data_IF_733184813915
#
_entry.id   IF_733184813915
#
_cell.length_a   1.000
_cell.length_b   1.000
_cell.length_c   1.000
_cell.angle_alpha   90.00
_cell.angle_beta   90.00
_cell.angle_gamma   90.00
#
_symmetry.space_group_name_H-M   'P 1'
#
loop_
_entity.id
_entity.type
_entity.pdbx_description
1 polymer ?
#
# COMPACT_ATOMS: atom_id res chain seq x y z
N UNK A 1 -9.37 -9.25 12.55
CA UNK A 1 -8.19 -7.62 11.95
C UNK A 1 -7.13 -8.53 11.16
N UNK A 2 -8.19 -8.80 10.02
CA UNK A 2 -7.24 -9.65 9.16
C UNK A 2 -6.30 -8.83 7.91
N UNK A 3 -5.22 -9.13 7.89
CA UNK A 3 -3.73 -8.61 6.67
C UNK A 3 -3.64 -9.50 6.54
N UNK A 4 -3.45 -9.80 5.05
CA UNK A 4 -3.42 -11.05 4.15
C UNK A 4 -2.30 -10.41 3.32
N UNK A 5 -1.01 -10.15 3.48
CA UNK A 5 -0.34 -10.09 2.23
C UNK A 5 0.17 -11.67 1.44
N UNK A 6 0.33 -11.37 -0.11
CA UNK A 6 0.55 -12.02 -1.01
C UNK A 6 1.71 -11.67 -2.36
N UNK A 7 2.60 -12.44 -2.17
CA UNK A 7 3.50 -12.41 -3.05
C UNK A 7 3.11 -12.68 -4.90
N UNK A 8 3.07 -11.93 -5.53
CA UNK A 8 2.44 -12.28 -7.50
C UNK A 8 3.94 -12.41 -7.97
N UNK A 9 5.27 -11.72 -8.11
CA UNK A 9 6.03 -12.28 -8.38
C UNK A 9 7.41 -11.68 -8.09
N UNK A 10 8.51 -12.48 -8.04
CA UNK A 10 9.88 -12.16 -7.79
C UNK A 10 10.85 -11.76 -8.69
N UNK A 11 11.65 -11.31 -8.71
CA UNK A 11 13.28 -10.90 -9.18
C UNK A 11 14.17 -10.28 -8.42
N UNK A 12 15.14 -11.64 -8.03
CA UNK A 12 15.89 -11.96 -6.97
C UNK A 12 15.91 -11.57 -6.00
N UNK A 13 15.76 -9.96 -5.03
CA UNK A 13 15.55 -9.74 -4.07
C UNK A 13 14.00 -8.81 -4.18
N UNK A 14 13.76 -8.48 -5.32
CA UNK A 14 12.25 -7.52 -5.46
C UNK A 14 11.34 -8.50 -5.14
N UNK A 15 10.21 -7.92 -4.73
CA UNK A 15 8.97 -8.60 -4.81
C UNK A 15 7.86 -7.89 -5.02
N UNK A 16 6.48 -8.41 -6.04
CA UNK A 16 5.35 -7.60 -6.43
C UNK A 16 4.72 -8.41 -5.89
N UNK A 17 3.72 -7.57 -5.32
CA UNK A 17 2.18 -8.54 -4.77
C UNK A 17 1.50 -7.53 -4.11
N UNK A 18 0.32 -8.39 -3.41
CA UNK A 18 -0.64 -7.33 -3.04
C UNK A 18 -1.41 -7.71 -1.48
N UNK A 19 -1.29 -6.75 -0.90
CA UNK A 19 -1.50 -6.25 0.62
C UNK A 19 -3.35 -6.26 1.16
N UNK A 20 -3.98 -7.33 1.34
CA UNK A 20 -5.23 -6.90 1.32
C UNK A 20 -5.97 -6.74 3.04
N UNK A 21 -6.89 -5.66 3.14
CA UNK A 21 -6.86 -5.40 4.51
C UNK A 21 -8.89 -4.99 4.96
N UNK A 22 -9.32 -4.64 5.94
CA UNK A 22 -10.36 -4.64 5.63
C UNK A 22 -11.11 -3.45 5.11
N UNK A 23 -10.36 -2.29 4.63
CA UNK A 23 -10.75 -1.06 3.65
C UNK A 23 -10.69 -1.16 2.29
N UNK A 24 -10.10 -2.53 2.18
CA UNK A 24 -9.79 -2.52 0.88
C UNK A 24 -8.21 -3.38 0.78
N UNK A 25 -7.69 -3.05 -0.31
CA UNK A 25 -6.27 -4.19 -0.81
C UNK A 25 -5.25 -2.71 -1.60
N UNK A 26 -4.35 -2.73 -1.67
CA UNK A 26 -3.36 -1.97 -2.38
C UNK A 26 -1.90 -3.24 -3.04
N UNK A 27 -1.66 -2.32 -4.02
CA UNK A 27 -0.36 -2.99 -4.86
C UNK A 27 0.86 -3.02 -3.55
N UNK A 28 2.20 -3.83 -3.78
CA UNK A 28 3.29 -3.63 -3.51
C UNK A 28 4.67 -3.67 -4.42
N UNK A 29 6.09 -3.06 -4.63
CA UNK A 29 5.60 -1.91 -3.61
C UNK A 29 4.82 -0.51 -3.73
N UNK A 30 4.58 -0.23 -2.49
CA UNK A 30 3.63 0.89 -2.58
C UNK A 30 4.55 2.34 -1.76
N UNK A 31 4.37 3.49 -2.50
CA UNK A 31 4.83 4.57 -1.52
C UNK A 31 3.57 5.15 -0.96
N UNK A 32 3.29 5.73 0.00
CA UNK A 32 1.95 6.24 0.32
C UNK A 32 2.24 7.50 1.47
N UNK A 33 0.95 8.54 0.60
CA UNK A 33 1.14 10.03 1.13
C UNK A 33 1.47 9.89 2.38
N UNK A 34 1.69 11.30 2.83
CA UNK A 34 1.97 11.86 5.00
C UNK A 34 0.65 12.50 4.37
N UNK A 35 0.01 12.10 5.65
CA UNK A 35 -1.48 13.33 6.10
C UNK A 35 -1.30 13.28 7.57
N UNK A 36 -0.57 13.90 8.10
CA UNK A 36 -0.24 13.64 9.26
C UNK A 36 -1.05 14.54 10.12
N UNK A 37 -1.49 15.76 9.56
CA UNK A 37 -2.26 16.96 9.72
C UNK A 37 -3.95 16.38 9.27
N UNK A 38 -4.47 15.60 8.88
CA UNK A 38 -5.65 14.92 8.51
C UNK A 38 -5.83 15.55 6.54
N UNK A 39 -5.33 15.90 6.35
CA UNK A 39 -4.71 16.12 5.08
C UNK A 39 -3.32 15.56 4.14
N UNK A 40 -3.56 15.56 2.73
CA UNK A 40 -1.89 15.79 2.29
C UNK A 40 -2.05 16.85 1.33
N UNK A 41 -1.25 17.61 2.20
CA UNK A 41 -1.13 18.99 1.35
C UNK A 41 -0.81 18.96 0.08
N UNK A 42 -2.01 19.70 -0.28
CA UNK A 42 -1.79 20.28 -1.92
C UNK A 42 -2.99 19.58 -2.72
N UNK A 43 -3.46 18.33 -1.63
CA UNK A 43 -4.22 17.09 -2.54
C UNK A 43 -5.61 17.92 -2.69
N UNK A 44 -5.88 18.57 -1.95
CA UNK A 44 -7.47 19.21 -1.69
C UNK A 44 -7.07 20.90 -2.31
N UNK A 45 -8.32 21.27 -3.43
CA UNK A 45 -8.72 22.07 -3.77
C UNK A 45 -10.05 23.42 -3.40
#
# INVERSE_FOLDING_TARGET
MNLKFEIEAEDGRARCGRVRMRRGEFHTPAFLPVATLGTVRALDS
#
